data_IF_416236538329
#
_entry.id   IF_416236538329
#
_cell.length_a   1.000
_cell.length_b   1.000
_cell.length_c   1.000
_cell.angle_alpha   90.00
_cell.angle_beta   90.00
_cell.angle_gamma   90.00
#
_symmetry.space_group_name_H-M   'P 1'
#
loop_
_entity.id
_entity.type
_entity.pdbx_description
1 polymer ?
#
# COMPACT_ATOMS: atom_id res chain seq x y z
N UNK A 1 23.72 0.01 22.80
CA UNK A 1 22.99 -1.44 22.82
C UNK A 1 21.76 -1.42 21.70
N UNK A 2 21.32 -1.11 20.48
CA UNK A 2 20.36 -1.25 19.44
C UNK A 2 19.83 -2.68 19.84
N UNK A 3 18.44 -2.21 20.13
CA UNK A 3 17.35 -3.20 20.32
C UNK A 3 16.61 -2.90 19.31
N UNK A 4 16.92 -4.28 18.48
CA UNK A 4 15.81 -4.17 16.87
C UNK A 4 14.38 -4.39 17.86
N UNK A 5 13.38 -3.57 16.41
CA UNK A 5 12.01 -3.49 17.21
C UNK A 5 11.78 -4.85 16.46
N UNK A 6 11.04 -5.79 17.23
CA UNK A 6 10.20 -6.35 17.00
C UNK A 6 8.89 -6.83 15.82
N UNK A 7 9.15 -6.56 14.76
CA UNK A 7 8.03 -6.68 13.34
C UNK A 7 7.39 -8.16 14.30
N UNK A 8 5.76 -7.62 14.27
CA UNK A 8 4.93 -9.09 15.04
C UNK A 8 4.87 -9.87 13.54
N UNK A 9 5.07 -10.70 13.92
CA UNK A 9 5.57 -11.69 12.89
C UNK A 9 3.74 -12.75 13.24
N UNK A 10 2.74 -12.40 12.76
CA UNK A 10 1.65 -13.33 12.62
C UNK A 10 2.20 -14.58 11.87
N UNK A 11 2.35 -15.75 12.32
CA UNK A 11 2.54 -16.90 11.67
C UNK A 11 1.39 -17.29 10.68
N UNK A 12 2.02 -17.46 9.53
CA UNK A 12 2.09 -17.86 8.35
C UNK A 12 1.07 -19.47 8.67
N UNK A 13 -0.36 -19.86 8.20
CA UNK A 13 -1.13 -21.01 8.35
C UNK A 13 0.03 -21.84 7.89
N UNK A 14 -0.56 -23.27 8.30
CA UNK A 14 0.57 -24.45 8.07
C UNK A 14 -0.26 -24.63 6.86
N UNK A 15 -1.43 -24.11 6.19
CA UNK A 15 -1.43 -24.70 4.88
C UNK A 15 -0.35 -24.20 3.62
N UNK A 16 -0.80 -23.19 4.07
CA UNK A 16 0.64 -21.90 3.01
C UNK A 16 1.86 -21.88 3.50
N UNK A 17 2.51 -22.99 4.12
CA UNK A 17 3.85 -23.48 4.02
C UNK A 17 4.03 -24.33 3.24
N UNK A 18 3.05 -25.77 3.09
CA UNK A 18 2.97 -26.70 2.80
C UNK A 18 3.08 -26.15 1.24
N UNK A 19 2.60 -25.37 0.89
CA UNK A 19 2.20 -25.06 -0.95
C UNK A 19 3.18 -24.44 -1.15
N UNK A 20 4.63 -23.57 -0.28
CA UNK A 20 5.55 -23.06 -0.71
C UNK A 20 6.72 -24.25 -0.46
N UNK A 21 6.71 -24.82 -0.28
CA UNK A 21 7.58 -26.43 0.21
C UNK A 21 7.35 -26.81 -1.32
N UNK A 22 6.34 -27.00 -2.39
CA UNK A 22 6.48 -27.53 -3.32
C UNK A 22 6.34 -26.39 -4.61
N UNK A 23 6.64 -25.38 -4.37
CA UNK A 23 7.13 -23.98 -5.17
C UNK A 23 8.98 -24.15 -5.94
N UNK A 24 9.05 -23.68 -6.90
CA UNK A 24 10.11 -22.90 -7.13
C UNK A 24 10.75 -22.27 -6.23
N UNK A 25 12.09 -22.26 -6.10
CA UNK A 25 12.51 -20.92 -5.08
C UNK A 25 11.93 -19.48 -5.63
N UNK A 26 11.91 -19.62 -6.42
CA UNK A 26 11.49 -17.76 -7.05
C UNK A 26 10.00 -17.87 -6.67
N UNK A 27 8.99 -18.96 -7.08
CA UNK A 27 7.97 -18.79 -6.77
C UNK A 27 7.24 -18.52 -5.02
N UNK A 28 7.95 -19.34 -4.49
CA UNK A 28 8.20 -19.24 -3.19
C UNK A 28 8.30 -18.01 -2.40
N UNK A 29 9.56 -17.30 -2.80
CA UNK A 29 9.32 -15.70 -2.77
C UNK A 29 8.87 -14.75 -3.50
N UNK A 30 7.98 -15.45 -4.33
CA UNK A 30 6.69 -14.20 -4.60
C UNK A 30 5.72 -14.75 -3.31
N UNK A 31 5.61 -15.74 -3.45
CA UNK A 31 4.28 -16.21 -2.24
C UNK A 31 4.40 -15.30 -1.10
N UNK A 32 5.65 -15.52 -0.68
CA UNK A 32 5.99 -14.78 0.62
C UNK A 32 6.20 -13.39 0.87
N UNK A 33 6.34 -12.83 -0.53
CA UNK A 33 6.20 -11.06 -0.57
C UNK A 33 4.50 -10.96 -0.92
N UNK A 34 3.75 -11.45 -1.53
CA UNK A 34 2.75 -11.38 -1.68
C UNK A 34 1.61 -12.09 -0.20
N UNK A 35 1.92 -12.36 0.08
CA UNK A 35 1.24 -12.63 1.81
C UNK A 35 1.27 -11.66 2.56
N UNK A 36 2.64 -10.96 2.54
CA UNK A 36 2.67 -9.08 3.36
C UNK A 36 1.95 -8.36 2.33
N UNK A 37 1.64 -8.51 1.09
CA UNK A 37 1.51 -7.70 0.49
C UNK A 37 -0.35 -7.99 -0.40
N UNK A 38 -1.10 -8.63 0.61
CA UNK A 38 -2.20 -9.61 -0.19
C UNK A 38 -2.96 -8.42 -0.59
N UNK A 39 -3.17 -7.21 -0.29
CA UNK A 39 -4.21 -6.45 -0.99
C UNK A 39 -4.24 -5.36 -2.06
N UNK A 40 -2.63 -5.74 -2.50
CA UNK A 40 -2.00 -4.95 -3.67
C UNK A 40 -1.28 -5.94 -4.42
N UNK A 41 -1.73 -5.77 -6.02
CA UNK A 41 -1.30 -5.98 -7.20
C UNK A 41 0.84 -5.91 -6.79
N UNK A 42 1.33 -7.38 -7.33
CA UNK A 42 2.78 -7.57 -6.60
C UNK A 42 3.85 -6.91 -8.27
N UNK A 43 3.67 -5.89 -8.66
CA UNK A 43 4.77 -5.64 -9.24
C UNK A 43 6.23 -6.28 -9.43
N UNK A 44 6.41 -7.38 -9.47
CA UNK A 44 7.65 -8.31 -8.96
C UNK A 44 8.71 -8.20 -10.18
N UNK A 45 9.87 -7.56 -10.10
CA UNK A 45 11.36 -7.35 -10.35
C UNK A 45 11.45 -8.50 -11.85
N UNK A 46 12.02 -8.79 -12.61
CA UNK A 46 12.60 -9.50 -12.92
C UNK A 46 13.04 -9.31 -14.96
N UNK A 47 14.57 -9.00 -14.30
CA UNK A 47 15.01 -8.35 -15.58
C UNK A 47 14.60 -6.94 -16.01
N UNK A 48 13.99 -6.65 -17.14
CA UNK A 48 13.77 -5.46 -17.81
C UNK A 48 12.20 -5.84 -17.69
N UNK A 49 11.54 -6.74 -16.83
CA UNK A 49 10.12 -6.48 -16.55
C UNK A 49 9.56 -6.48 -15.08
N UNK A 50 8.82 -6.11 -15.12
CA UNK A 50 7.88 -6.19 -13.34
C UNK A 50 6.58 -7.59 -14.28
N UNK A 51 7.27 -9.05 -13.58
CA UNK A 51 6.10 -10.12 -13.50
C UNK A 51 4.98 -9.57 -13.09
N UNK A 52 4.08 -10.10 -12.95
CA UNK A 52 2.89 -10.44 -12.03
C UNK A 52 2.06 -12.13 -12.22
N UNK A 53 2.44 -12.66 -11.28
CA UNK A 53 1.91 -14.21 -11.76
C UNK A 53 0.53 -14.19 -10.48
N UNK A 54 -0.17 -15.61 -10.72
CA UNK A 54 -1.22 -16.14 -10.58
C UNK A 54 -2.61 -14.69 -10.56
N UNK A 55 -3.62 -14.44 -9.69
CA UNK A 55 -5.05 -13.82 -10.18
C UNK A 55 -4.29 -12.54 -10.01
N UNK A 56 -3.27 -11.83 -9.55
CA UNK A 56 -2.72 -10.46 -9.97
C UNK A 56 -2.39 -10.42 -11.23
N UNK A 57 -1.83 -11.16 -11.87
CA UNK A 57 -1.47 -11.62 -13.55
C UNK A 57 -2.91 -11.70 -14.04
N UNK A 58 -3.90 -12.22 -13.50
CA UNK A 58 -5.46 -11.98 -14.39
C UNK A 58 -6.24 -10.75 -14.43
N UNK A 59 -5.97 -10.21 -12.90
CA UNK A 59 -6.36 -9.20 -12.76
C UNK A 59 -5.77 -7.63 -13.63
N UNK A 60 -4.49 -7.96 -13.62
CA UNK A 60 -3.81 -6.62 -14.23
C UNK A 60 -3.89 -6.59 -15.93
N UNK A 61 -4.27 -8.21 -16.43
CA UNK A 61 -4.10 -8.51 -17.87
C UNK A 61 -5.27 -7.70 -18.41
N UNK A 62 -6.26 -8.34 -17.66
CA UNK A 62 -7.84 -7.73 -18.15
C UNK A 62 -7.89 -6.08 -17.70
N UNK A 63 -7.04 -5.43 -16.89
CA UNK A 63 -7.57 -3.97 -16.34
C UNK A 63 -6.56 -3.67 -17.39
N UNK A 64 -5.13 -3.97 -18.25
CA UNK A 64 -4.35 -2.96 -18.62
C UNK A 64 -4.61 -3.59 -20.08
N UNK A 65 -5.73 -4.54 -20.62
CA UNK A 65 -5.50 -5.11 -21.93
C UNK A 65 -3.89 -5.72 -22.39
N UNK A 66 -3.21 -6.60 -21.58
CA UNK A 66 -2.23 -7.06 -21.55
C UNK A 66 -1.72 -8.24 -21.70
N UNK A 67 -1.43 -9.02 -22.84
CA UNK A 67 -1.37 -10.60 -22.90
C UNK A 67 -1.31 -11.46 -21.11
N UNK A 68 -2.17 -12.69 -21.32
CA UNK A 68 -2.15 -13.44 -19.96
C UNK A 68 -1.49 -14.32 -20.67
N UNK A 69 0.04 -14.82 -20.40
CA UNK A 69 0.68 -16.13 -20.14
C UNK A 69 0.59 -16.84 -19.27
N UNK A 70 1.62 -18.24 -19.67
CA UNK A 70 1.87 -18.83 -18.40
C UNK A 70 3.40 -19.16 -17.64
N UNK A 71 3.44 -19.38 -16.64
CA UNK A 71 5.04 -19.45 -17.00
C UNK A 71 5.29 -20.73 -15.83
N UNK A 72 5.66 -21.80 -16.41
CA UNK A 72 5.61 -22.98 -14.97
C UNK A 72 4.35 -23.93 -14.72
N UNK A 73 4.32 -24.41 -12.97
CA UNK A 73 3.35 -25.35 -13.03
C UNK A 73 3.91 -24.74 -11.66
N UNK A 74 2.91 -24.69 -10.61
CA UNK A 74 2.42 -24.96 -9.02
C UNK A 74 1.23 -25.87 -8.95
N UNK A 75 1.63 -26.95 -7.86
CA UNK A 75 0.77 -27.83 -7.70
C UNK A 75 -0.04 -28.27 -8.55
N UNK A 76 0.79 -28.76 -10.07
CA UNK A 76 0.63 -29.45 -11.11
C UNK A 76 -0.02 -28.45 -12.14
N UNK A 77 -0.78 -27.19 -11.47
CA UNK A 77 -1.57 -26.12 -12.39
C UNK A 77 -0.54 -24.97 -13.31
N UNK A 78 -0.76 -24.87 -14.35
CA UNK A 78 -0.19 -23.86 -15.29
C UNK A 78 -0.37 -22.35 -14.29
N UNK A 79 0.75 -21.33 -13.66
CA UNK A 79 0.51 -20.36 -13.32
C UNK A 79 0.40 -19.23 -14.37
N UNK A 80 -0.72 -18.65 -13.93
CA UNK A 80 -0.96 -17.50 -15.18
C UNK A 80 0.15 -16.29 -14.58
N UNK A 81 0.39 -15.60 -15.95
CA UNK A 81 2.08 -14.74 -16.19
C UNK A 81 1.10 -13.63 -16.91
N UNK A 82 1.47 -12.12 -16.56
CA UNK A 82 2.21 -11.07 -17.43
C UNK A 82 2.92 -10.32 -17.09
N UNK A 83 3.31 -9.52 -17.87
CA UNK A 83 4.17 -8.97 -17.43
C UNK A 83 4.47 -7.20 -18.52
N UNK A 84 4.88 -6.38 -17.51
CA UNK A 84 5.06 -5.00 -17.92
C UNK A 84 6.66 -4.56 -18.28
N UNK A 85 7.14 -4.00 -19.13
CA UNK A 85 8.44 -3.38 -19.19
C UNK A 85 8.58 -2.20 -18.15
N UNK A 86 9.81 -2.30 -17.56
CA UNK A 86 9.93 -1.41 -16.43
C UNK A 86 10.34 0.29 -16.83
N UNK A 87 10.63 0.45 -18.34
CA UNK A 87 10.86 1.62 -18.82
C UNK A 87 9.81 2.32 -18.97
N UNK A 88 8.40 1.35 -18.85
CA UNK A 88 6.98 1.51 -19.37
C UNK A 88 6.58 1.67 -17.97
N UNK A 89 6.79 1.48 -16.50
CA UNK A 89 5.47 0.99 -15.66
C UNK A 89 5.03 1.99 -15.07
N UNK A 90 5.19 3.09 -15.29
CA UNK A 90 4.35 4.71 -14.70
C UNK A 90 3.08 4.55 -15.54
N UNK A 91 2.86 4.44 -16.48
CA UNK A 91 2.34 4.46 -17.62
C UNK A 91 0.76 3.21 -17.16
N UNK A 92 1.42 2.29 -16.40
CA UNK A 92 0.64 0.73 -16.09
C UNK A 92 0.20 1.08 -15.14
N UNK A 93 1.05 1.71 -13.63
CA UNK A 93 0.58 2.03 -12.71
C UNK A 93 -0.26 3.50 -12.80
N UNK A 94 -0.43 4.18 -13.76
CA UNK A 94 -1.39 4.97 -13.67
C UNK A 94 -2.99 4.91 -13.90
N UNK A 95 -2.85 3.45 -14.87
CA UNK A 95 -4.19 3.01 -15.24
C UNK A 95 -4.80 1.54 -14.12
N UNK A 96 -3.48 1.47 -13.80
CA UNK A 96 -3.97 -0.01 -11.83
C UNK A 96 -4.34 1.21 -11.55
N UNK A 97 -4.03 1.90 -10.80
CA UNK A 97 -4.31 3.10 -9.66
C UNK A 97 -5.23 3.63 -9.88
N UNK A 98 -5.93 4.43 -11.20
CA UNK A 98 -6.89 5.18 -11.59
C UNK A 98 -8.12 4.19 -11.94
N UNK A 99 -7.88 2.64 -11.92
CA UNK A 99 -9.14 1.82 -11.95
C UNK A 99 -9.35 1.49 -10.52
N UNK A 100 -8.53 1.99 -9.22
CA UNK A 100 -8.80 1.18 -7.63
C UNK A 100 -7.83 0.46 -7.17
N UNK A 101 -6.90 -0.11 -8.04
CA UNK A 101 -5.98 -0.83 -7.71
C UNK A 101 -4.82 -0.02 -6.80
N UNK A 102 -4.54 -0.95 -6.02
CA UNK A 102 -3.02 -0.63 -5.14
C UNK A 102 -1.92 -1.58 -5.79
N UNK A 103 -0.75 -1.42 -6.24
CA UNK A 103 0.68 -1.78 -6.70
C UNK A 103 1.51 -1.98 -5.23
N UNK A 104 2.37 -3.04 -5.08
CA UNK A 104 3.46 -2.91 -4.13
C UNK A 104 4.43 -3.40 -5.54
N UNK A 105 5.53 -2.44 -5.11
CA UNK A 105 6.58 -2.60 -6.36
C UNK A 105 7.77 -3.33 -5.72
N UNK A 106 8.04 -4.39 -5.89
CA UNK A 106 9.28 -5.01 -5.71
C UNK A 106 10.51 -5.12 -6.40
N UNK A 107 11.28 -4.68 -6.05
CA UNK A 107 12.88 -4.12 -6.30
C UNK A 107 13.73 -5.77 -6.24
N UNK A 108 14.75 -5.78 -7.26
CA UNK A 108 15.84 -6.87 -6.74
C UNK A 108 16.85 -5.95 -5.63
N UNK A 109 17.28 -6.26 -4.39
CA UNK A 109 17.84 -5.87 -3.47
C UNK A 109 19.19 -6.10 -3.37
N UNK A 110 19.55 -6.98 -4.06
CA UNK A 110 20.85 -7.40 -4.51
C UNK A 110 21.35 -7.82 -5.56
N UNK A 111 22.70 -7.93 -6.10
CA UNK A 111 23.44 -8.06 -7.69
C UNK A 111 23.20 -9.26 -7.91
N UNK A 112 22.41 -9.44 -8.69
CA UNK A 112 22.77 -11.00 -8.95
C UNK A 112 23.72 -11.88 -9.29
N UNK A 113 24.71 -11.38 -9.49
CA UNK A 113 26.40 -12.28 -9.22
C UNK A 113 27.15 -12.50 -7.67
N UNK A 114 26.15 -11.66 -6.95
CA UNK A 114 26.25 -12.53 -5.74
C UNK A 114 25.21 -13.21 -5.82
N UNK A 115 23.99 -13.33 -5.92
CA UNK A 115 22.93 -14.87 -5.71
C UNK A 115 23.73 -15.79 -6.13
N UNK A 116 24.17 -15.79 -7.27
CA UNK A 116 24.74 -16.91 -8.18
C UNK A 116 26.06 -17.46 -7.33
N UNK A 117 26.92 -16.55 -6.55
CA UNK A 117 27.85 -17.22 -5.16
C UNK A 117 27.50 -18.08 -4.47
N UNK A 118 25.84 -18.00 -3.93
CA UNK A 118 25.47 -18.50 -2.99
C UNK A 118 24.94 -20.29 -3.49
N UNK A 119 24.97 -20.62 -5.22
CA UNK A 119 24.93 -21.79 -5.45
C UNK A 119 23.89 -21.40 -6.47
N UNK A 120 23.18 -22.43 -7.59
CA UNK A 120 22.56 -22.58 -9.12
C UNK A 120 20.98 -22.43 -8.42
N UNK A 121 20.76 -22.69 -7.17
CA UNK A 121 19.55 -22.91 -6.98
C UNK A 121 19.37 -21.13 -6.31
N UNK A 122 20.00 -20.31 -5.87
CA UNK A 122 20.06 -19.14 -5.16
C UNK A 122 19.46 -18.31 -6.50
N UNK A 123 18.26 -17.84 -5.54
CA UNK A 123 17.49 -16.70 -6.01
C UNK A 123 17.68 -15.43 -5.55
N UNK A 124 17.78 -14.16 -7.00
CA UNK A 124 18.35 -12.64 -6.17
C UNK A 124 16.99 -12.68 -5.10
N UNK A 125 17.42 -11.50 -4.15
CA UNK A 125 16.84 -11.33 -3.23
C UNK A 125 16.00 -10.21 -3.55
N UNK A 126 14.57 -9.85 -3.46
CA UNK A 126 14.06 -9.06 -3.55
C UNK A 126 13.40 -7.96 -2.66
N UNK A 127 12.81 -7.43 -2.36
CA UNK A 127 11.87 -6.78 -1.09
C UNK A 127 11.05 -5.46 -2.01
N UNK A 128 9.55 -5.41 -0.99
CA UNK A 128 8.67 -4.45 -1.37
C UNK A 128 9.48 -2.82 -1.42
N UNK A 129 9.60 -2.21 -2.38
CA UNK A 129 10.61 -0.56 -1.70
C UNK A 129 9.63 0.57 -1.86
N UNK A 130 8.20 -0.18 -2.38
CA UNK A 130 7.44 1.08 -2.82
C UNK A 130 5.72 0.34 -2.70
N UNK A 131 5.29 1.23 -1.82
CA UNK A 131 3.27 0.96 -2.27
C UNK A 131 2.69 1.88 -3.12
N UNK A 132 2.41 1.85 -3.82
CA UNK A 132 1.36 2.78 -5.52
C UNK A 132 0.20 2.61 -5.22
N UNK A 133 -0.36 3.56 -4.05
CA UNK A 133 -1.80 3.60 -3.92
C UNK A 133 -2.32 5.12 -4.82
N UNK A 134 -3.96 5.28 -4.54
CA UNK A 134 -4.36 7.11 -5.23
C UNK A 134 -3.57 8.22 -4.16
N UNK A 135 -3.44 8.02 -2.82
CA UNK A 135 -3.00 8.82 -2.41
C UNK A 135 -1.40 8.89 -2.17
N UNK A 136 -0.49 8.04 -2.40
CA UNK A 136 0.84 8.03 -2.37
C UNK A 136 1.31 8.19 -3.71
N UNK A 137 0.59 8.65 -4.74
CA UNK A 137 1.40 8.83 -5.83
C UNK A 137 2.82 10.11 -6.02
N UNK A 138 3.80 9.64 -6.47
CA UNK A 138 4.50 11.05 -6.50
C UNK A 138 5.35 11.37 -8.09
N UNK A 139 4.81 10.69 -8.86
CA UNK A 139 5.12 10.79 -9.90
C UNK A 139 4.69 12.12 -10.91
N UNK A 140 5.64 13.13 -11.50
CA UNK A 140 4.57 14.23 -11.59
C UNK A 140 3.85 13.56 -12.88
N UNK A 141 4.26 12.55 -14.03
CA UNK A 141 3.57 12.19 -14.89
C UNK A 141 1.64 11.57 -14.04
N UNK A 142 1.63 11.43 -13.28
CA UNK A 142 0.47 10.83 -12.72
C UNK A 142 -0.52 12.17 -11.84
N UNK A 143 -0.21 13.16 -11.55
CA UNK A 143 -0.24 14.44 -10.87
C UNK A 143 -1.31 14.93 -11.27
N UNK A 144 -2.16 15.75 -11.16
CA UNK A 144 -2.67 16.74 -11.31
C UNK A 144 -1.62 18.54 -10.72
N UNK A 145 -0.97 19.04 -11.47
CA UNK A 145 0.10 20.30 -12.04
C UNK A 145 -0.63 21.09 -10.30
N UNK A 146 -1.75 21.67 -10.77
CA UNK A 146 -3.01 22.12 -10.07
C UNK A 146 -3.99 21.79 -9.12
N UNK A 147 -3.56 20.67 -8.44
CA UNK A 147 -4.22 20.17 -7.29
C UNK A 147 -3.80 19.34 -6.49
N UNK A 148 -3.82 19.27 -4.88
CA UNK A 148 -2.50 18.85 -4.45
C UNK A 148 -3.32 17.00 -4.01
N UNK A 149 -2.51 16.35 -4.09
CA UNK A 149 -3.17 14.39 -4.07
C UNK A 149 -2.63 14.40 -2.47
N UNK A 150 -3.68 14.38 -1.57
CA UNK A 150 -3.35 14.17 -0.36
C UNK A 150 -3.83 12.95 -0.06
N UNK A 151 -3.13 11.88 1.14
CA UNK A 151 -3.14 10.65 1.98
C UNK A 151 -3.79 11.33 3.13
N UNK A 152 -5.41 11.03 3.09
CA UNK A 152 -5.84 12.01 4.69
C UNK A 152 -6.05 10.46 5.51
N UNK A 153 -5.65 10.71 6.52
CA UNK A 153 -5.72 10.06 7.80
C UNK A 153 -7.15 10.54 8.56
N UNK A 154 -8.05 9.65 8.51
CA UNK A 154 -9.47 9.88 9.57
C UNK A 154 -9.79 9.36 10.72
N UNK A 155 -9.82 10.00 12.20
CA UNK A 155 -10.24 9.11 13.14
C UNK A 155 -10.94 10.01 14.20
N UNK A 156 -12.09 9.64 14.53
CA UNK A 156 -13.14 9.79 15.09
C UNK A 156 -12.35 10.00 16.39
N UNK A 157 -12.48 10.92 17.62
CA UNK A 157 -12.21 11.83 18.64
C UNK A 157 -13.12 10.94 19.40
N UNK A 158 -12.94 10.91 20.73
CA UNK A 158 -14.44 10.67 21.49
C UNK A 158 -14.58 12.39 21.85
N UNK A 159 -15.73 12.62 22.09
CA UNK A 159 -16.62 13.68 22.59
C UNK A 159 -17.43 13.60 23.82
N UNK A 160 -17.56 14.36 24.56
CA UNK A 160 -17.83 14.45 26.10
C UNK A 160 -19.82 15.11 25.88
N UNK A 161 -19.62 15.45 24.81
CA UNK A 161 -21.26 16.20 24.58
C UNK A 161 -21.97 15.55 23.24
N UNK A 162 -21.84 14.31 23.05
CA UNK A 162 -22.50 13.66 22.17
C UNK A 162 -22.42 14.13 20.64
N UNK A 163 -22.13 14.63 20.41
CA UNK A 163 -21.17 15.44 18.46
C UNK A 163 -20.24 14.59 18.69
N UNK A 164 -19.81 14.15 17.46
CA UNK A 164 -18.36 13.43 17.10
C UNK A 164 -17.63 14.17 16.72
N UNK A 165 -16.38 14.08 16.97
CA UNK A 165 -15.76 15.18 15.93
C UNK A 165 -14.48 14.20 15.63
N UNK A 166 -14.34 14.69 14.17
CA UNK A 166 -12.89 13.97 13.36
C UNK A 166 -11.98 14.75 13.27
N UNK A 167 -10.65 14.14 13.80
CA UNK A 167 -9.42 14.63 13.53
C UNK A 167 -8.73 14.18 12.30
N UNK A 168 -8.54 15.13 11.22
CA UNK A 168 -8.20 15.16 10.15
C UNK A 168 -6.29 15.12 9.95
N UNK A 169 -5.88 14.23 9.14
CA UNK A 169 -4.33 14.78 9.13
C UNK A 169 -4.08 14.19 7.53
N UNK A 170 -4.10 15.24 6.70
CA UNK A 170 -3.67 15.16 5.11
C UNK A 170 -2.43 15.36 4.91
N UNK A 171 -1.77 14.88 4.15
CA UNK A 171 -0.41 14.95 3.57
C UNK A 171 -0.47 14.95 1.98
N UNK A 172 0.39 15.78 1.48
CA UNK A 172 0.80 15.14 -0.27
C UNK A 172 1.91 15.39 -0.25
N UNK A 173 2.27 13.76 -0.13
CA UNK A 173 3.68 13.13 -0.31
C UNK A 173 4.78 13.93 -1.22
N UNK A 174 3.90 14.57 -2.35
CA UNK A 174 4.80 15.13 -3.66
C UNK A 174 5.02 16.01 -3.44
N UNK A 175 4.60 17.00 -2.33
CA UNK A 175 4.97 18.61 -1.92
C UNK A 175 5.25 18.09 -0.77
N UNK A 176 5.09 17.82 0.06
CA UNK A 176 5.71 17.41 1.51
C UNK A 176 4.90 18.73 2.08
N UNK A 177 3.34 18.94 2.02
CA UNK A 177 2.35 20.05 2.21
C UNK A 177 1.43 18.82 3.41
N UNK A 178 1.69 19.11 4.85
CA UNK A 178 1.11 18.32 5.79
C UNK A 178 -0.41 19.37 6.51
N UNK A 179 -1.69 19.30 5.99
CA UNK A 179 -2.35 19.70 6.67
C UNK A 179 -3.22 18.89 8.29
N UNK A 180 -3.59 19.71 9.61
CA UNK A 180 -4.14 18.31 10.78
C UNK A 180 -5.06 19.94 11.14
N UNK A 181 -6.71 19.24 10.66
CA UNK A 181 -7.69 19.67 11.11
C UNK A 181 -8.56 18.71 12.26
N UNK A 182 -9.87 19.25 13.53
CA UNK A 182 -10.68 19.15 13.75
C UNK A 182 -12.07 19.48 13.60
N UNK A 183 -12.65 18.66 12.79
CA UNK A 183 -13.84 18.56 12.09
C UNK A 183 -14.95 18.20 12.70
N UNK A 184 -15.93 18.96 13.04
CA UNK A 184 -17.74 18.38 13.85
C UNK A 184 -17.34 17.86 12.37
N UNK A 185 -18.61 16.64 13.23
CA UNK A 185 -19.82 15.63 12.31
C UNK A 185 -20.31 16.65 11.04
N UNK A 186 -20.85 17.29 11.40
CA UNK A 186 -21.91 17.86 10.39
C UNK A 186 -21.51 18.55 9.40
N UNK A 187 -19.64 19.35 10.08
CA UNK A 187 -19.05 19.82 8.55
C UNK A 187 -17.95 18.56 7.91
N UNK A 188 -17.83 17.47 7.93
CA UNK A 188 -16.66 16.47 7.65
C UNK A 188 -16.93 16.46 6.13
N UNK A 189 -18.65 16.19 5.50
CA UNK A 189 -18.48 16.09 4.15
C UNK A 189 -18.10 17.49 3.20
N UNK A 190 -18.61 19.06 4.31
CA UNK A 190 -17.61 19.96 3.44
C UNK A 190 -15.96 20.23 3.25
N UNK A 191 -15.25 19.43 4.14
CA UNK A 191 -13.98 19.48 4.86
C UNK A 191 -13.61 18.62 3.52
N UNK A 192 -13.58 17.18 3.50
CA UNK A 192 -13.42 16.30 2.57
C UNK A 192 -13.98 16.86 0.97
N UNK A 193 -14.77 17.37 0.56
CA UNK A 193 -14.90 18.31 -0.48
C UNK A 193 -14.16 19.48 -0.95
N UNK A 194 -13.96 20.13 0.28
CA UNK A 194 -12.52 21.18 0.08
C UNK A 194 -11.39 20.22 -0.32
N UNK A 195 -10.58 19.27 0.43
CA UNK A 195 -9.29 18.82 0.42
C UNK A 195 -9.55 17.63 -1.01
N UNK A 196 -10.60 17.08 -1.22
CA UNK A 196 -10.38 16.03 -2.42
C UNK A 196 -9.19 15.08 -2.24
N UNK A 197 -9.35 14.54 -0.99
CA UNK A 197 -8.25 13.69 -0.95
C UNK A 197 -8.69 12.14 -2.15
N UNK A 198 -6.86 11.80 -2.48
CA UNK A 198 -6.62 10.89 -3.81
C UNK A 198 -7.15 9.49 -2.71
N UNK A 199 -6.90 9.66 -1.18
CA UNK A 199 -7.14 8.51 -0.25
C UNK A 199 -7.22 8.95 1.19
N UNK A 200 -8.24 8.16 1.55
CA UNK A 200 -8.68 8.13 2.73
C UNK A 200 -8.26 6.85 4.03
N UNK A 201 -7.65 7.11 5.00
CA UNK A 201 -7.00 6.04 5.97
C UNK A 201 -7.95 6.31 7.10
N UNK A 202 -8.91 4.83 6.99
CA UNK A 202 -9.77 5.00 8.33
C UNK A 202 -9.34 3.55 8.95
N UNK A 203 -9.27 3.77 10.45
CA UNK A 203 -9.60 2.25 11.46
C UNK A 203 -10.90 1.53 11.03
N UNK A 204 -10.45 -0.04 11.02
CA UNK A 204 -11.40 -0.69 11.03
C UNK A 204 -12.85 -0.97 11.61
N UNK A 205 -13.05 -0.33 12.95
CA UNK A 205 -14.29 0.58 13.14
C UNK A 205 -14.79 1.08 12.73
N UNK A 206 -13.84 2.24 11.82
CA UNK A 206 -14.75 3.04 11.35
C UNK A 206 -15.09 2.75 9.97
N UNK A 207 -14.11 2.34 9.34
CA UNK A 207 -14.17 1.46 7.96
C UNK A 207 -15.79 0.41 8.05
N UNK A 208 -16.29 -0.01 8.97
CA UNK A 208 -17.65 -0.75 9.14
C UNK A 208 -18.75 0.37 9.28
N UNK A 209 -18.73 1.41 9.04
CA UNK A 209 -19.91 2.39 9.22
C UNK A 209 -20.44 2.75 8.03
N UNK A 210 -21.46 2.04 7.22
CA UNK A 210 -21.74 1.87 6.21
C UNK A 210 -22.18 3.80 5.74
N UNK A 211 -22.36 4.73 7.00
CA UNK A 211 -22.27 6.38 6.76
C UNK A 211 -21.17 6.61 5.93
N UNK A 212 -20.12 6.61 6.86
CA UNK A 212 -18.69 6.72 6.54
C UNK A 212 -18.00 6.50 5.04
N UNK A 213 -18.72 5.18 4.75
CA UNK A 213 -18.47 4.65 3.76
C UNK A 213 -19.01 5.35 2.33
N UNK A 214 -19.94 5.74 2.46
CA UNK A 214 -20.87 6.24 1.39
C UNK A 214 -20.49 7.87 1.31
N UNK A 215 -19.89 8.32 2.46
CA UNK A 215 -19.25 10.11 2.59
C UNK A 215 -17.79 9.85 1.75
N UNK A 216 -17.14 8.62 2.00
CA UNK A 216 -15.98 8.22 1.40
C UNK A 216 -16.00 8.49 -0.38
N UNK A 217 -16.94 7.89 -0.46
CA UNK A 217 -17.33 7.62 -2.08
C UNK A 217 -17.93 8.46 -2.88
N UNK A 218 -18.03 9.14 -1.79
CA UNK A 218 -19.01 10.85 -2.57
C UNK A 218 -18.31 12.13 -2.52
N UNK A 219 -17.10 12.14 -1.95
CA UNK A 219 -15.99 12.45 -1.95
C UNK A 219 -14.76 12.21 -3.38
N UNK A 220 -15.08 10.97 -4.04
CA UNK A 220 -14.39 10.33 -4.75
C UNK A 220 -12.84 9.81 -4.54
N UNK A 221 -12.85 9.58 -3.19
CA UNK A 221 -11.43 8.88 -2.56
C UNK A 221 -11.59 7.56 -2.38
N UNK A 222 -10.03 7.05 -2.58
CA UNK A 222 -10.12 5.70 -2.14
C UNK A 222 -9.91 5.40 -0.43
N UNK A 223 -10.43 4.25 -0.62
CA UNK A 223 -10.75 3.89 1.32
C UNK A 223 -9.36 2.92 1.42
N UNK A 224 -8.73 3.09 1.96
CA UNK A 224 -7.76 2.17 2.72
C UNK A 224 -7.93 1.92 4.48
N UNK A 225 -8.35 0.70 4.99
CA UNK A 225 -8.92 -0.03 5.79
C UNK A 225 -7.12 -0.34 6.21
N UNK A 226 -7.08 -0.01 7.83
CA UNK A 226 -5.92 -0.21 8.73
C UNK A 226 -6.16 -0.32 9.97
N UNK A 227 -5.61 -1.46 10.72
CA UNK A 227 -5.89 -1.95 12.21
C UNK A 227 -5.97 -0.71 12.91
N UNK A 228 -7.17 -0.59 13.55
CA UNK A 228 -6.94 0.50 14.97
C UNK A 228 -5.93 0.72 15.65
N UNK A 229 -4.89 -0.25 15.68
CA UNK A 229 -4.04 0.07 16.35
C UNK A 229 -2.70 0.63 15.87
N UNK A 230 -3.32 0.86 14.86
CA UNK A 230 -2.33 2.60 13.77
C UNK A 230 -2.61 3.64 14.12
N UNK A 231 -4.34 3.98 15.01
CA UNK A 231 -4.52 5.13 15.11
C UNK A 231 -4.58 5.09 16.72
N UNK A 232 -3.04 4.65 17.93
CA UNK A 232 -3.34 5.06 18.66
C UNK A 232 -2.58 5.98 19.05
N UNK A 233 -3.01 7.12 19.82
CA UNK A 233 -2.43 8.45 19.71
C UNK A 233 -1.04 8.23 20.73
N UNK A 234 -1.16 7.70 22.13
CA UNK A 234 0.06 7.56 22.33
C UNK A 234 1.20 7.12 21.34
N UNK A 235 1.27 6.41 20.69
CA UNK A 235 2.34 5.40 19.79
C UNK A 235 2.31 6.67 18.71
N UNK A 236 1.06 7.66 17.94
CA UNK A 236 1.75 8.53 17.17
C UNK A 236 2.26 9.85 18.21
N UNK A 237 2.19 10.06 18.83
CA UNK A 237 3.12 11.23 19.75
C UNK A 237 4.00 10.62 19.88
N UNK A 238 4.87 9.55 20.44
CA UNK A 238 5.93 8.66 20.50
C UNK A 238 6.61 8.93 19.33
N UNK A 239 6.22 8.60 17.78
CA UNK A 239 6.52 8.39 16.71
C UNK A 239 7.02 10.04 16.16
N UNK A 240 5.87 10.97 16.23
CA UNK A 240 6.34 12.20 16.07
C UNK A 240 7.13 12.89 16.32
N UNK A 241 7.47 12.80 17.99
CA UNK A 241 8.44 12.87 19.02
C UNK A 241 9.88 12.39 18.67
N UNK A 242 9.64 11.41 18.04
CA UNK A 242 10.70 10.79 17.50
C UNK A 242 11.28 11.53 16.37
N UNK A 243 10.72 11.92 14.98
CA UNK A 243 10.78 12.08 14.00
C UNK A 243 11.05 13.57 13.63
N UNK A 244 10.99 14.38 14.88
CA UNK A 244 10.76 15.54 15.03
C UNK A 244 12.02 16.18 15.52
N UNK A 245 12.25 15.49 16.32
CA UNK A 245 13.67 15.26 17.32
C UNK A 245 13.21 15.99 18.59
N UNK A 246 12.08 16.30 18.97
CA UNK A 246 11.44 17.39 20.40
C UNK A 246 11.00 16.60 21.01
N UNK A 247 11.29 16.89 22.38
CA UNK A 247 10.43 16.15 24.02
C UNK A 247 8.64 16.33 23.83
N UNK A 248 8.65 18.14 23.12
CA UNK A 248 6.97 17.93 23.64
C UNK A 248 6.65 18.47 21.93
N UNK A 249 4.88 18.57 21.87
CA UNK A 249 4.24 18.64 20.63
C UNK A 249 3.39 20.42 21.32
N UNK A 250 4.28 20.70 22.16
CA UNK A 250 2.65 21.65 22.43
C UNK A 250 3.38 23.41 21.53
N UNK A 251 4.48 23.20 20.76
CA UNK A 251 5.14 23.89 20.19
C UNK A 251 4.39 24.40 18.49
N UNK A 252 3.61 22.96 18.41
CA UNK A 252 3.09 22.53 16.84
C UNK A 252 1.35 22.76 16.77
#
# INVERSE_FOLDING_TARGET
>A
GTKALASGNEAIPEARRDEAALATPMIAQYLEIKAANADSLLFYRMGDFYELFFEDAEIASRTLGIALTKRGKHLGQDIPMCGVPVHAADGYLQRLIGRGHRVAVCEQTEDPAEAKKRGAKAVVRRDVVRLVTPGTLTEESLLDARANNFLTALFAAPSGNGDRIYALASVDISTGELLVASVPSKDLSGELARLRPGEILLGDDLASDPGMRRLIEEAGAALTQLPRSQFDSARGERLLKSRLGVQALDAF
#
